data_IF_377431092974
#
_entry.id   IF_377431092974
#
_cell.length_a   1.000
_cell.length_b   1.000
_cell.length_c   1.000
_cell.angle_alpha   90.00
_cell.angle_beta   90.00
_cell.angle_gamma   90.00
#
_symmetry.space_group_name_H-M   'P 1'
#
loop_
_entity.id
_entity.type
_entity.pdbx_description
1 polymer ?
#
# COMPACT_ATOMS: atom_id res chain seq x y z
N UNK A 1 -16.96 2.49 -7.36
CA UNK A 1 -16.43 1.84 -6.57
C UNK A 1 -14.99 2.21 -6.04
N UNK A 2 -13.86 1.74 -7.10
CA UNK A 2 -12.61 1.39 -6.83
C UNK A 2 -11.99 2.96 -6.79
N UNK A 3 -12.89 4.03 -6.95
CA UNK A 3 -12.41 5.68 -6.25
C UNK A 3 -12.40 6.15 -5.30
N UNK A 4 -14.29 5.73 -4.66
CA UNK A 4 -14.62 6.14 -3.27
C UNK A 4 -13.47 5.25 -2.40
N UNK A 5 -13.32 4.03 -2.69
CA UNK A 5 -12.48 3.33 -1.80
C UNK A 5 -10.60 3.88 -1.74
N UNK A 6 -10.23 4.73 -2.93
CA UNK A 6 -9.13 5.09 -3.33
C UNK A 6 -9.21 6.89 -2.04
N UNK A 7 -9.76 7.58 -2.10
CA UNK A 7 -10.50 8.66 -1.90
C UNK A 7 -10.22 8.46 -0.29
N UNK A 8 -11.42 7.52 0.18
CA UNK A 8 -11.57 7.55 1.59
C UNK A 8 -10.18 6.89 2.11
N UNK A 9 -9.68 6.13 1.51
CA UNK A 9 -8.12 5.52 1.81
C UNK A 9 -7.18 6.92 2.58
N UNK A 10 -6.60 7.20 1.06
CA UNK A 10 -5.99 8.97 0.90
C UNK A 10 -6.30 9.64 2.14
N UNK A 11 -7.25 10.26 2.29
CA UNK A 11 -8.14 10.93 3.12
C UNK A 11 -7.65 10.43 4.84
N UNK A 12 -7.86 9.11 5.02
CA UNK A 12 -8.03 8.02 6.43
C UNK A 12 -6.34 8.69 6.20
N UNK A 13 -5.36 8.13 5.55
CA UNK A 13 -4.02 7.99 5.80
C UNK A 13 -3.68 9.20 6.02
N UNK A 14 -3.94 10.21 5.27
CA UNK A 14 -2.93 11.58 5.26
C UNK A 14 -3.51 11.99 6.44
N UNK A 15 -4.90 11.62 7.11
CA UNK A 15 -4.92 12.40 8.35
C UNK A 15 -4.33 11.87 9.61
N UNK A 16 -4.36 10.58 9.76
CA UNK A 16 -3.71 9.55 10.98
C UNK A 16 -2.29 10.26 10.73
N UNK A 17 -1.60 10.36 9.54
CA UNK A 17 -0.17 10.80 9.37
C UNK A 17 0.14 12.34 9.90
N UNK A 18 -0.91 13.22 9.38
CA UNK A 18 -0.82 14.58 10.12
C UNK A 18 -1.07 14.37 11.50
N UNK A 19 -2.06 13.62 12.61
CA UNK A 19 -2.52 13.41 13.78
C UNK A 19 -0.68 13.09 14.26
N UNK A 20 -0.08 11.66 14.15
CA UNK A 20 0.57 11.13 14.24
C UNK A 20 2.27 12.04 14.16
N UNK A 21 2.49 12.81 13.25
CA UNK A 21 3.17 13.88 12.94
C UNK A 21 3.07 15.06 14.73
N UNK A 22 1.88 15.29 14.86
CA UNK A 22 1.54 16.40 16.00
C UNK A 22 1.44 16.15 17.51
N UNK A 23 0.80 14.63 17.03
CA UNK A 23 1.28 14.03 18.93
C UNK A 23 2.06 12.96 19.17
N UNK A 24 2.68 12.50 18.74
CA UNK A 24 4.21 11.69 18.80
C UNK A 24 5.45 12.45 18.44
N UNK A 25 6.43 12.38 20.00
CA UNK A 25 7.19 12.72 20.01
C UNK A 25 8.36 12.02 18.40
N UNK A 26 9.12 12.25 17.70
CA UNK A 26 10.02 11.35 16.87
C UNK A 26 10.83 10.70 17.49
N UNK A 27 10.68 9.10 16.94
CA UNK A 27 11.29 8.04 17.55
C UNK A 27 11.21 7.51 18.77
N UNK A 28 10.16 8.22 19.77
CA UNK A 28 9.54 7.59 20.97
C UNK A 28 8.29 6.82 21.05
N UNK A 29 8.53 5.46 21.47
CA UNK A 29 7.73 4.46 21.17
C UNK A 29 6.50 4.82 22.33
N UNK A 30 5.41 4.79 21.95
CA UNK A 30 4.30 4.42 23.02
C UNK A 30 3.72 3.25 23.05
N UNK A 31 3.97 2.74 23.83
CA UNK A 31 3.25 1.79 24.05
C UNK A 31 1.40 1.85 24.64
N UNK A 32 0.59 1.18 23.49
CA UNK A 32 -0.89 0.96 23.33
C UNK A 32 -1.16 0.05 24.24
N UNK A 33 -0.49 -1.36 23.76
CA UNK A 33 -1.04 -2.58 24.15
C UNK A 33 0.29 -2.89 24.63
N UNK A 34 0.87 -3.09 25.95
CA UNK A 34 1.58 -3.66 26.22
C UNK A 34 2.55 -5.15 25.60
N UNK A 35 4.07 -5.04 25.42
CA UNK A 35 4.51 -6.31 24.90
C UNK A 35 3.86 -6.57 23.05
N UNK A 36 3.08 -5.98 22.61
CA UNK A 36 2.53 -6.11 21.85
C UNK A 36 2.27 -4.92 20.17
N UNK A 37 1.72 -4.30 20.52
CA UNK A 37 1.60 -3.05 19.95
C UNK A 37 1.65 -1.20 20.44
N UNK A 38 2.40 -0.85 19.46
CA UNK A 38 2.88 1.03 19.99
C UNK A 38 2.13 1.85 19.01
N UNK A 39 3.04 3.20 19.30
CA UNK A 39 2.74 4.15 17.87
C UNK A 39 4.29 4.81 18.45
N UNK A 40 4.66 4.84 17.24
CA UNK A 40 5.93 5.81 16.90
C UNK A 40 5.70 7.00 15.88
N UNK A 41 6.60 7.89 16.02
CA UNK A 41 6.77 9.15 14.90
C UNK A 41 8.21 8.40 14.29
N UNK A 42 7.70 7.61 13.06
CA UNK A 42 9.13 7.37 12.17
C UNK A 42 9.17 7.77 10.78
N UNK A 43 10.45 8.53 10.08
CA UNK A 43 10.48 9.29 9.07
C UNK A 43 11.39 8.28 7.98
N UNK A 44 10.42 7.44 7.30
CA UNK A 44 10.95 6.18 6.46
C UNK A 44 11.26 6.86 5.13
N UNK A 45 12.60 6.90 4.89
CA UNK A 45 13.48 7.18 3.19
C UNK A 45 12.91 6.12 2.97
N UNK A 46 12.74 4.69 2.91
CA UNK A 46 12.89 3.57 1.99
C UNK A 46 13.82 2.95 2.30
N UNK A 47 14.70 2.83 3.11
CA UNK A 47 15.47 2.27 3.77
C UNK A 47 15.29 0.79 4.78
N UNK A 48 14.06 0.91 5.30
CA UNK A 48 13.43 -0.02 6.04
C UNK A 48 13.80 -1.68 5.73
N UNK A 49 13.84 -1.85 4.47
CA UNK A 49 14.37 -3.13 4.15
C UNK A 49 15.98 -3.53 3.69
N UNK A 50 16.71 -2.90 4.49
CA UNK A 50 18.16 -3.10 4.14
C UNK A 50 18.62 -2.95 2.91
N UNK A 51 17.71 -3.50 1.56
CA UNK A 51 18.19 -3.91 0.73
C UNK A 51 18.44 -2.62 -0.12
N UNK A 52 18.45 -1.28 0.22
CA UNK A 52 19.02 -0.22 -0.45
C UNK A 52 19.69 0.85 0.43
N UNK A 53 19.64 0.25 1.52
CA UNK A 53 20.66 1.16 3.00
C UNK A 53 21.79 1.55 1.81
N UNK A 54 22.53 0.19 1.24
CA UNK A 54 23.71 0.66 0.62
C UNK A 54 23.74 1.75 -0.47
N UNK A 55 22.73 2.20 -0.86
CA UNK A 55 22.55 2.87 -2.36
C UNK A 55 22.41 4.02 -1.89
N UNK A 56 22.90 5.61 -2.42
CA UNK A 56 23.13 6.92 -2.33
C UNK A 56 21.72 7.14 -2.11
N UNK A 57 20.70 8.24 -1.05
CA UNK A 57 19.58 8.25 -0.76
C UNK A 57 18.86 9.10 -2.36
N UNK A 58 20.12 10.05 -3.07
CA UNK A 58 19.75 11.00 -4.25
C UNK A 58 19.09 9.84 -5.21
N UNK A 59 19.47 8.28 -5.40
CA UNK A 59 18.94 7.51 -6.21
C UNK A 59 18.05 6.72 -6.10
N UNK A 60 18.05 5.93 -4.54
CA UNK A 60 16.55 5.74 -3.51
C UNK A 60 15.66 6.63 -3.81
N UNK A 61 15.38 7.63 -3.62
CA UNK A 61 13.80 8.58 -3.33
C UNK A 61 13.39 8.84 -4.97
N UNK A 62 14.00 9.30 -6.04
CA UNK A 62 13.50 8.97 -7.43
C UNK A 62 12.81 7.78 -7.77
N UNK A 63 13.92 7.11 -7.29
CA UNK A 63 13.08 5.41 -7.63
C UNK A 63 12.15 5.02 -7.24
N UNK A 64 11.67 4.81 -5.84
CA UNK A 64 10.65 5.18 -5.35
C UNK A 64 9.53 5.47 -5.95
N UNK A 65 9.57 6.75 -6.01
CA UNK A 65 8.63 7.96 -6.73
C UNK A 65 8.08 6.92 -8.08
N UNK A 66 8.93 7.26 -9.07
CA UNK A 66 9.23 6.05 -9.91
C UNK A 66 8.31 4.85 -10.04
N UNK A 67 8.80 4.21 -9.10
CA UNK A 67 7.97 2.62 -8.86
C UNK A 67 6.40 2.76 -8.47
N UNK A 68 6.48 3.62 -7.64
CA UNK A 68 5.45 4.08 -6.87
C UNK A 68 3.93 4.61 -8.23
N UNK A 69 4.82 5.23 -9.13
CA UNK A 69 3.70 5.64 -10.29
C UNK A 69 3.51 4.82 -11.15
N UNK A 70 4.59 3.86 -11.69
CA UNK A 70 4.67 2.96 -12.42
C UNK A 70 3.45 2.05 -11.92
N UNK A 71 3.31 1.51 -10.76
CA UNK A 71 2.72 0.19 -10.31
C UNK A 71 1.27 1.57 -10.23
N UNK A 72 0.92 2.45 -10.00
CA UNK A 72 -0.44 2.88 -10.35
C UNK A 72 -0.49 3.08 -11.57
N UNK A 73 0.28 2.89 -12.25
CA UNK A 73 -0.28 3.11 -14.08
C UNK A 73 -0.62 2.10 -14.19
N UNK A 74 -0.41 0.64 -14.07
CA UNK A 74 -0.49 -0.60 -14.33
C UNK A 74 -1.54 -0.48 -13.52
N UNK A 75 -2.34 -0.20 -12.22
CA UNK A 75 -3.53 -0.39 -11.45
C UNK A 75 -4.44 -0.15 -12.26
N UNK A 76 -4.37 1.31 -12.66
CA UNK A 76 -5.46 2.26 -13.44
C UNK A 76 -5.45 1.52 -14.78
N UNK A 77 -4.59 1.22 -15.46
CA UNK A 77 -4.54 0.06 -16.78
C UNK A 77 -5.58 -0.88 -16.69
N UNK A 78 -4.98 -2.01 -15.47
CA UNK A 78 -6.18 -2.68 -14.97
C UNK A 78 -7.78 -2.46 -15.18
N UNK A 79 -8.08 -1.63 -13.95
CA UNK A 79 -9.49 -1.17 -14.30
C UNK A 79 -9.86 -0.79 -15.19
N UNK A 80 -9.14 0.01 -16.43
CA UNK A 80 -9.65 0.27 -18.00
C UNK A 80 -9.80 -0.51 -18.54
N UNK A 81 -8.81 -1.74 -18.68
CA UNK A 81 -9.05 -2.50 -19.61
C UNK A 81 -9.64 -3.96 -19.18
N UNK A 82 -9.66 -4.28 -18.27
CA UNK A 82 -10.45 -5.79 -17.54
C UNK A 82 -11.44 -5.66 -16.16
N UNK A 83 -12.36 -6.33 -16.72
CA UNK A 83 -13.52 -6.47 -16.30
C UNK A 83 -13.47 -6.56 -14.40
N UNK A 84 -13.48 -5.61 -13.59
CA UNK A 84 -13.48 -5.30 -12.32
C UNK A 84 -14.77 -6.31 -11.67
N UNK A 85 -14.85 -7.39 -11.09
CA UNK A 85 -16.27 -7.55 -10.90
C UNK A 85 -15.95 -7.95 -8.92
N UNK A 86 -16.68 -8.32 -8.24
CA UNK A 86 -16.54 -8.63 -7.12
C UNK A 86 -16.02 -7.97 -6.12
N UNK A 87 -15.24 -8.02 -5.17
CA UNK A 87 -14.03 -7.26 -4.16
C UNK A 87 -12.91 -6.42 -5.04
N UNK A 88 -12.26 -7.05 -6.22
CA UNK A 88 -11.68 -6.63 -6.86
C UNK A 88 -11.37 -4.69 -7.18
N UNK A 89 -12.86 -4.23 -7.28
CA UNK A 89 -12.76 -3.01 -7.61
C UNK A 89 -12.24 -2.05 -6.12
N UNK A 90 -12.99 -2.20 -5.15
CA UNK A 90 -12.55 -2.05 -3.91
C UNK A 90 -10.87 -2.03 -3.54
N UNK A 91 -10.68 -3.55 -3.58
CA UNK A 91 -9.23 -3.57 -3.69
C UNK A 91 -8.08 -2.70 -4.31
N UNK A 92 -8.49 -2.51 -5.97
CA UNK A 92 -7.66 -1.90 -6.21
C UNK A 92 -7.38 -0.28 -6.05
N UNK A 93 -8.88 -0.45 -5.37
CA UNK A 93 -9.58 1.32 -4.75
C UNK A 93 -8.27 1.70 -3.70
N UNK A 94 -8.32 0.57 -2.87
CA UNK A 94 -7.26 0.47 -1.86
C UNK A 94 -6.13 0.76 -2.09
N UNK A 95 -5.78 -0.42 -3.07
CA UNK A 95 -3.84 0.10 -3.26
C UNK A 95 -3.75 1.45 -3.91
N UNK A 96 -4.76 1.47 -4.80
CA UNK A 96 -4.41 2.98 -5.47
C UNK A 96 -3.96 4.18 -4.27
N UNK A 97 -4.95 4.07 -3.35
CA UNK A 97 -5.20 5.28 -2.55
C UNK A 97 -4.32 5.24 -1.36
N UNK A 98 -3.59 4.12 -1.31
CA UNK A 98 -2.33 3.75 -0.38
C UNK A 98 -1.05 4.64 -1.04
N UNK A 99 -1.36 4.34 -2.94
CA UNK A 99 0.06 4.36 -2.98
C UNK A 99 0.07 5.76 -3.27
N UNK A 100 -0.64 6.77 -3.60
CA UNK A 100 -1.60 7.75 -3.29
C UNK A 100 -0.33 8.81 -2.00
N UNK A 101 -1.37 8.34 -1.11
CA UNK A 101 -0.64 8.23 0.74
C UNK A 101 0.71 8.78 0.65
N UNK A 102 1.42 7.76 0.14
CA UNK A 102 2.37 7.38 0.25
C UNK A 102 3.45 8.35 -0.58
N UNK A 103 2.96 8.51 -1.73
CA UNK A 103 3.37 9.59 -2.87
C UNK A 103 3.29 10.66 -2.49
N UNK A 104 2.13 11.24 -2.00
CA UNK A 104 2.49 12.26 -1.45
C UNK A 104 2.95 12.79 -0.30
N UNK A 105 3.43 11.65 0.71
CA UNK A 105 4.74 12.17 1.64
C UNK A 105 5.84 12.20 1.01
N UNK A 106 6.25 11.40 0.09
CA UNK A 106 7.63 11.48 -0.66
C UNK A 106 7.54 12.94 -1.23
N UNK A 107 6.79 13.32 -2.08
CA UNK A 107 6.92 14.42 -3.05
C UNK A 107 6.96 15.81 -2.33
N UNK A 108 6.43 15.63 -0.93
CA UNK A 108 6.42 16.43 -0.20
C UNK A 108 7.54 16.69 1.06
N UNK A 109 7.66 15.51 1.61
CA UNK A 109 8.35 15.38 2.85
C UNK A 109 9.84 14.93 2.13
N UNK A 110 10.46 14.28 1.21
CA UNK A 110 11.21 12.91 1.10
C UNK A 110 11.24 12.23 2.02
N UNK A 111 10.53 11.49 2.45
CA UNK A 111 9.99 10.59 3.28
C UNK A 111 8.74 10.22 3.26
N UNK A 112 8.29 8.68 3.82
CA UNK A 112 6.93 8.64 4.49
C UNK A 112 7.04 8.67 5.99
N UNK A 113 5.78 8.90 6.73
CA UNK A 113 5.36 9.10 7.97
C UNK A 113 4.57 7.88 8.50
N UNK A 114 5.46 6.93 9.24
CA UNK A 114 5.06 5.26 9.45
C UNK A 114 4.85 5.48 11.01
N UNK A 115 3.87 5.10 11.80
CA UNK A 115 3.58 5.12 13.01
C UNK A 115 2.61 4.11 13.71
N UNK A 116 2.54 3.31 13.09
CA UNK A 116 2.48 1.74 13.72
C UNK A 116 3.45 1.00 14.20
N UNK A 117 3.22 0.76 15.38
CA UNK A 117 4.15 -0.99 15.29
C UNK A 117 4.09 -1.78 15.99
N UNK A 118 3.72 -2.88 15.66
CA UNK A 118 4.01 -3.93 15.87
C UNK A 118 4.99 -4.91 16.55
N UNK A 119 4.99 -5.15 17.95
CA UNK A 119 6.64 -5.97 17.99
C UNK A 119 5.88 -7.24 19.16
N UNK A 120 6.70 -8.26 19.16
CA UNK A 120 6.09 -9.53 20.14
C UNK A 120 8.00 -9.73 20.64
N UNK A 121 8.03 -10.06 21.87
CA UNK A 121 9.41 -10.61 22.80
C UNK A 121 10.63 -9.21 22.24
N UNK A 122 10.28 -8.73 21.95
CA UNK A 122 11.47 -7.59 21.67
C UNK A 122 11.81 -7.52 19.78
N UNK A 123 10.94 -8.67 19.43
CA UNK A 123 11.33 -8.14 17.52
C UNK A 123 9.97 -7.55 17.88
N UNK A 124 10.52 -6.17 16.45
CA UNK A 124 9.97 -5.50 16.00
C UNK A 124 9.51 -5.69 14.64
N UNK A 125 8.24 -5.42 13.86
CA UNK A 125 8.18 -5.46 12.61
C UNK A 125 8.12 -3.99 12.28
N UNK A 126 9.20 -3.75 11.14
CA UNK A 126 9.36 -2.68 10.55
C UNK A 126 7.74 -1.57 10.65
N UNK A 127 8.04 -0.41 11.03
CA UNK A 127 6.68 0.26 11.57
C UNK A 127 5.95 0.77 10.11
N UNK A 128 4.93 1.16 10.05
CA UNK A 128 4.20 1.10 8.94
C UNK A 128 2.56 1.97 9.26
N UNK A 129 1.72 2.59 8.39
CA UNK A 129 1.03 3.38 8.24
C UNK A 129 -0.20 2.75 7.73
N UNK A 130 -1.21 3.47 7.55
CA UNK A 130 -2.63 3.60 7.11
C UNK A 130 -2.56 3.24 5.71
N UNK A 131 -1.63 4.12 4.56
CA UNK A 131 -1.79 3.56 3.38
C UNK A 131 -1.10 1.68 3.45
N UNK A 132 -0.05 1.53 4.15
CA UNK A 132 0.43 -0.25 3.79
C UNK A 132 -0.51 -0.89 4.24
N UNK A 133 -1.31 -0.76 5.12
CA UNK A 133 -2.62 -1.51 5.47
C UNK A 133 -3.57 -1.59 4.25
N UNK A 134 -3.83 -0.30 3.60
CA UNK A 134 -4.60 -0.36 2.73
C UNK A 134 -4.58 -1.00 1.27
N UNK A 135 -3.15 -0.92 1.02
CA UNK A 135 -2.23 -1.64 0.23
C UNK A 135 -2.38 -3.36 0.09
N UNK A 136 -2.29 -3.37 1.65
CA UNK A 136 -2.08 -5.11 2.22
C UNK A 136 -3.32 -5.47 2.08
N UNK A 137 -4.28 -5.06 2.40
CA UNK A 137 -5.57 -5.17 2.22
C UNK A 137 -6.49 -5.58 0.90
N UNK A 138 -5.96 -4.68 -0.03
CA UNK A 138 -6.49 -4.48 -1.03
C UNK A 138 -5.89 -5.80 -2.05
N UNK A 139 -4.16 -5.71 -2.06
CA UNK A 139 -4.03 -7.16 -2.39
C UNK A 139 -4.67 -8.41 -2.11
N UNK A 140 -4.50 -8.48 -0.73
CA UNK A 140 -5.25 -9.78 -0.18
C UNK A 140 -6.92 -9.39 -0.77
N UNK A 141 -7.61 -9.16 -1.16
CA UNK A 141 -8.56 -9.17 -1.66
C UNK A 141 -8.77 -8.95 -3.28
N UNK A 142 -7.92 -8.79 -3.96
CA UNK A 142 -7.22 -9.03 -4.98
C UNK A 142 -7.15 -10.75 -5.81
N UNK A 143 -6.44 -11.23 -4.27
CA UNK A 143 -5.53 -12.19 -4.27
C UNK A 143 -7.27 -13.81 -4.38
N UNK A 144 -7.63 -13.15 -3.03
CA UNK A 144 -9.32 -13.86 -3.53
C UNK A 144 -10.29 -14.08 -3.91
N UNK A 145 -10.65 -12.59 -4.74
CA UNK A 145 -11.23 -12.69 -5.83
C UNK A 145 -11.02 -13.85 -7.12
N UNK A 146 -9.18 -13.14 -7.14
CA UNK A 146 -9.18 -14.40 -8.41
C UNK A 146 -9.05 -15.94 -7.86
N UNK A 147 -8.72 -16.12 -6.66
CA UNK A 147 -9.54 -17.72 -6.15
C UNK A 147 -10.37 -18.26 -6.03
N UNK A 148 -11.71 -17.17 -6.20
CA UNK A 148 -12.81 -17.16 -5.94
C UNK A 148 -13.45 -17.14 -7.15
N UNK A 149 -13.01 -16.81 -8.16
CA UNK A 149 -13.50 -16.33 -9.48
C UNK A 149 -13.51 -17.74 -9.87
N UNK A 150 -14.72 -18.46 -10.41
CA UNK A 150 -15.48 -19.63 -11.62
C UNK A 150 -14.35 -19.41 -12.81
N UNK A 151 -13.63 -20.30 -13.31
CA UNK A 151 -12.66 -20.30 -14.25
C UNK A 151 -14.22 -20.59 -15.39
N UNK A 152 -14.23 -19.62 -16.21
CA UNK A 152 -15.16 -19.58 -17.73
C UNK A 152 -14.66 -20.79 -17.72
N UNK A 153 -15.84 -21.69 -18.22
CA UNK A 153 -15.72 -23.15 -19.01
C UNK A 153 -14.91 -22.96 -20.60
N UNK A 154 -14.24 -23.47 -21.01
CA UNK A 154 -13.86 -22.94 -22.58
C UNK A 154 -15.00 -22.77 -23.47
N UNK A 155 -14.72 -21.63 -24.02
CA UNK A 155 -16.11 -21.39 -24.75
C UNK A 155 -16.20 -22.58 -26.33
N UNK A 156 -16.92 -23.09 -25.83
CA UNK A 156 -17.45 -24.13 -26.97
C UNK A 156 -17.73 -23.84 -28.30
N UNK A 157 -17.83 -22.60 -28.29
CA UNK A 157 -18.42 -22.09 -29.68
C UNK A 157 -17.12 -21.66 -30.63
N UNK A 158 -16.03 -21.73 -30.05
CA UNK A 158 -14.95 -21.42 -31.27
C UNK A 158 -14.74 -22.58 -32.04
N UNK A 159 -14.96 -22.51 -33.54
CA UNK A 159 -14.78 -23.46 -34.22
C UNK A 159 -13.50 -24.18 -34.21
N UNK A 160 -13.20 -25.51 -34.53
CA UNK A 160 -11.87 -25.70 -34.18
C UNK A 160 -11.06 -24.98 -35.73
N UNK A 161 -9.89 -24.12 -35.77
CA UNK A 161 -9.00 -24.07 -36.48
C UNK A 161 -8.76 -25.14 -37.22
N UNK A 162 -9.58 -25.28 -38.68
CA UNK A 162 -9.41 -26.52 -39.51
C UNK A 162 -7.80 -26.48 -39.34
N UNK A 163 -7.36 -28.29 -39.53
CA UNK A 163 -6.26 -28.51 -40.21
C UNK A 163 -6.11 -28.45 -41.46
#
# INVERSE_FOLDING_TARGET
MPIVSALLLGVADQASKAWAVRSLPLFELREIVPGFFGLVHVQNTGVAFSLLANLDPRWVHPFLILATVLAMGAVLAYIAYLPCRGAAPVGLGLILGGAIGNLIDRARLGYVVDFLDLYWRGHHWPTFNVADVGITVGVALLVIDMVSSPKEPPDASRPAAGR
#
